data_IF_981845360869
#
_entry.id   IF_981845360869
#
_cell.length_a   1.000
_cell.length_b   1.000
_cell.length_c   1.000
_cell.angle_alpha   90.00
_cell.angle_beta   90.00
_cell.angle_gamma   90.00
#
_symmetry.space_group_name_H-M   'P 1'
#
loop_
_entity.id
_entity.type
_entity.pdbx_description
1 polymer ?
2 branched ?
3 non-polymer ?
4 water ?
#
# COMPACT_ATOMS: atom_id res chain seq x y z
N UNK A 6 -9.28 19.60 15.64
CA UNK A 6 -7.88 19.85 15.28
C UNK A 6 -7.18 18.66 14.59
N UNK A 7 -6.50 19.02 13.52
CA UNK A 7 -5.71 18.17 12.59
C UNK A 7 -4.18 18.25 12.80
N UNK A 8 -3.65 17.45 13.75
CA UNK A 8 -2.20 17.44 14.10
C UNK A 8 -1.43 16.30 13.39
N UNK A 9 -2.01 15.79 12.31
CA UNK A 9 -1.41 14.71 11.51
C UNK A 9 -1.61 15.04 10.01
N UNK A 10 -0.67 14.59 9.17
CA UNK A 10 -0.67 14.92 7.73
C UNK A 10 -1.76 14.18 6.95
N UNK A 11 -1.92 14.47 5.64
CA UNK A 11 -2.68 13.51 4.78
C UNK A 11 -1.78 12.27 4.52
N UNK A 12 -2.32 11.09 4.61
CA UNK A 12 -1.54 9.90 4.20
C UNK A 12 -0.13 9.91 4.72
N UNK A 13 0.03 10.21 6.01
CA UNK A 13 1.34 10.15 6.57
C UNK A 13 1.91 8.74 6.70
N UNK A 14 1.09 7.70 6.41
CA UNK A 14 1.53 6.26 6.35
C UNK A 14 2.13 5.81 4.99
N UNK A 15 1.99 6.60 3.95
CA UNK A 15 2.43 6.18 2.66
C UNK A 15 3.94 6.17 2.55
N UNK A 16 4.47 5.05 2.08
CA UNK A 16 5.91 4.85 2.00
C UNK A 16 6.29 4.78 0.56
N UNK A 17 7.46 5.29 0.24
CA UNK A 17 7.94 5.24 -1.14
C UNK A 17 9.12 4.31 -1.14
N UNK A 18 9.19 3.43 -2.14
CA UNK A 18 10.26 2.37 -2.17
C UNK A 18 11.12 2.50 -3.40
N UNK A 19 12.38 2.77 -3.15
CA UNK A 19 13.30 2.96 -4.25
C UNK A 19 14.39 1.88 -4.22
N UNK A 20 14.59 1.21 -5.36
CA UNK A 20 15.82 0.43 -5.61
C UNK A 20 16.12 0.41 -7.12
N UNK A 21 17.40 0.48 -7.43
CA UNK A 21 17.85 0.60 -8.83
C UNK A 21 17.19 1.74 -9.58
N UNK A 22 16.52 1.39 -10.66
CA UNK A 22 15.63 2.31 -11.33
C UNK A 22 14.25 1.69 -11.16
N UNK A 23 13.99 1.19 -9.95
CA UNK A 23 12.66 0.75 -9.68
C UNK A 23 11.99 1.48 -8.48
N UNK A 24 10.66 1.47 -8.54
CA UNK A 24 9.82 2.18 -7.61
C UNK A 24 8.54 1.42 -7.27
N UNK A 25 8.21 1.37 -5.98
CA UNK A 25 6.91 0.93 -5.44
C UNK A 25 6.42 1.83 -4.27
N UNK A 26 5.12 1.99 -4.15
CA UNK A 26 4.51 2.54 -2.93
C UNK A 26 4.36 1.43 -1.83
N UNK A 27 3.93 1.85 -0.63
CA UNK A 27 3.86 0.97 0.53
C UNK A 27 3.08 1.63 1.67
N UNK A 28 2.94 0.94 2.81
CA UNK A 28 2.12 1.41 3.89
C UNK A 28 2.80 1.09 5.16
N UNK A 29 3.16 2.12 5.94
CA UNK A 29 3.82 1.94 7.24
C UNK A 29 2.75 1.46 8.20
N UNK A 30 2.99 0.30 8.78
CA UNK A 30 1.98 -0.31 9.64
C UNK A 30 2.44 -0.35 11.07
N UNK A 31 3.74 -0.21 11.27
CA UNK A 31 4.30 -0.01 12.55
C UNK A 31 5.59 0.73 12.30
N UNK A 32 6.23 1.24 13.35
CA UNK A 32 7.34 2.14 13.01
C UNK A 32 8.53 1.42 12.38
N UNK A 33 8.50 0.09 12.37
CA UNK A 33 9.63 -0.72 11.83
C UNK A 33 9.21 -1.64 10.68
N UNK A 34 7.95 -1.53 10.24
CA UNK A 34 7.38 -2.44 9.28
C UNK A 34 6.61 -1.68 8.21
N UNK A 35 6.79 -2.10 6.95
CA UNK A 35 6.04 -1.54 5.81
C UNK A 35 5.44 -2.69 5.06
N UNK A 36 4.25 -2.48 4.54
CA UNK A 36 3.51 -3.52 3.87
C UNK A 36 3.23 -3.08 2.44
N UNK A 37 3.50 -3.98 1.48
CA UNK A 37 3.45 -3.73 0.04
C UNK A 37 2.91 -4.90 -0.76
N UNK A 38 3.02 -4.79 -2.08
CA UNK A 38 2.69 -5.85 -2.95
C UNK A 38 3.89 -6.76 -3.24
N UNK A 39 3.55 -8.03 -3.45
CA UNK A 39 4.55 -9.10 -3.63
C UNK A 39 5.37 -8.86 -4.91
N UNK A 40 4.61 -8.67 -5.98
CA UNK A 40 5.12 -8.44 -7.30
C UNK A 40 6.14 -7.31 -7.46
N UNK A 41 6.23 -6.42 -6.50
CA UNK A 41 7.19 -5.35 -6.58
C UNK A 41 8.53 -5.97 -6.40
N UNK A 42 8.57 -7.05 -5.65
CA UNK A 42 9.85 -7.62 -5.31
C UNK A 42 10.14 -9.06 -5.79
N UNK A 43 9.31 -9.61 -6.69
CA UNK A 43 9.57 -10.95 -7.30
C UNK A 43 11.09 -11.25 -7.47
N UNK A 44 11.80 -10.32 -8.08
CA UNK A 44 13.20 -10.53 -8.48
C UNK A 44 14.20 -10.75 -7.35
N UNK A 45 13.73 -10.77 -6.10
CA UNK A 45 14.60 -10.98 -4.97
C UNK A 45 15.70 -9.92 -4.89
N UNK A 46 15.29 -8.66 -4.75
CA UNK A 46 16.23 -7.55 -4.56
C UNK A 46 16.84 -7.59 -3.16
N UNK A 47 18.17 -7.52 -3.08
CA UNK A 47 18.86 -7.61 -1.81
C UNK A 47 18.52 -6.46 -0.86
N UNK A 48 17.89 -6.77 0.26
CA UNK A 48 17.51 -5.73 1.24
C UNK A 48 18.42 -4.50 1.33
N UNK A 49 19.73 -4.69 1.24
CA UNK A 49 20.70 -3.60 1.35
C UNK A 49 20.65 -2.67 0.14
N UNK A 50 20.05 -3.11 -0.96
CA UNK A 50 19.82 -2.24 -2.12
C UNK A 50 18.71 -1.19 -1.91
N UNK A 51 17.61 -1.59 -1.28
CA UNK A 51 16.41 -0.79 -1.16
C UNK A 51 16.56 0.46 -0.29
N UNK A 52 15.90 1.51 -0.73
CA UNK A 52 15.73 2.71 0.07
C UNK A 52 14.24 2.97 0.24
N UNK A 53 13.84 3.32 1.46
CA UNK A 53 12.44 3.69 1.68
C UNK A 53 12.41 5.06 2.30
N UNK A 54 11.56 5.89 1.71
CA UNK A 54 11.31 7.25 2.21
C UNK A 54 9.88 7.38 2.74
N UNK A 55 9.81 7.88 3.95
CA UNK A 55 8.56 8.22 4.63
C UNK A 55 8.38 9.74 4.67
N UNK A 56 7.13 10.21 4.60
CA UNK A 56 6.82 11.61 4.78
C UNK A 56 7.15 12.46 3.59
N UNK A 57 7.21 11.83 2.44
CA UNK A 57 7.61 12.44 1.17
C UNK A 57 6.41 13.00 0.51
N UNK A 58 6.54 14.17 -0.13
CA UNK A 58 5.44 14.90 -0.73
C UNK A 58 5.51 14.68 -2.24
N UNK A 59 6.70 14.77 -2.81
CA UNK A 59 6.86 14.51 -4.23
C UNK A 59 7.85 13.43 -4.53
N UNK A 60 7.57 12.75 -5.63
CA UNK A 60 8.24 11.54 -6.02
C UNK A 60 9.72 11.71 -6.23
N UNK A 61 10.50 11.07 -5.41
CA UNK A 61 11.95 11.16 -5.53
C UNK A 61 12.58 12.52 -5.16
N UNK A 62 11.75 13.42 -4.65
CA UNK A 62 12.24 14.62 -3.98
C UNK A 62 12.45 14.49 -2.53
N UNK A 63 13.48 15.18 -2.05
CA UNK A 63 13.69 15.39 -0.62
C UNK A 63 12.86 16.59 -0.11
N UNK A 64 12.83 16.71 1.21
CA UNK A 64 11.84 17.52 1.87
C UNK A 64 12.23 17.43 3.34
N UNK A 65 11.97 18.49 4.11
CA UNK A 65 12.45 18.58 5.48
C UNK A 65 11.94 17.36 6.24
N UNK A 66 10.63 17.16 6.21
CA UNK A 66 10.06 16.07 7.03
C UNK A 66 10.27 14.61 6.54
N UNK A 67 10.69 14.44 5.29
CA UNK A 67 11.10 13.14 4.74
C UNK A 67 12.06 12.43 5.68
N UNK A 68 11.84 11.13 5.89
CA UNK A 68 12.81 10.28 6.57
C UNK A 68 13.17 9.15 5.60
N UNK A 69 14.47 9.04 5.33
CA UNK A 69 14.96 7.98 4.45
C UNK A 69 15.47 6.85 5.33
N UNK A 70 14.95 5.65 5.08
CA UNK A 70 15.47 4.50 5.78
C UNK A 70 15.94 3.34 4.87
N UNK A 71 16.85 2.55 5.44
CA UNK A 71 17.35 1.34 4.80
C UNK A 71 16.45 0.20 5.21
N UNK A 72 16.37 -0.84 4.37
CA UNK A 72 15.61 -2.06 4.70
C UNK A 72 16.51 -3.27 5.04
N UNK A 73 16.21 -3.89 6.18
CA UNK A 73 17.04 -4.87 6.83
C UNK A 73 16.59 -6.27 6.47
N UNK A 74 15.40 -6.29 5.90
CA UNK A 74 14.91 -7.61 5.51
C UNK A 74 13.54 -7.46 4.93
N UNK A 75 13.02 -8.41 4.11
CA UNK A 75 11.64 -8.35 3.67
C UNK A 75 11.23 -9.82 3.58
N UNK A 76 10.14 -10.08 2.87
CA UNK A 76 9.66 -11.45 2.70
C UNK A 76 8.43 -11.26 1.83
N UNK A 77 8.09 -12.29 1.05
CA UNK A 77 6.92 -12.26 0.21
C UNK A 77 6.11 -13.42 0.78
N UNK A 78 4.80 -13.37 0.55
CA UNK A 78 3.94 -14.47 0.87
C UNK A 78 4.56 -15.69 0.20
N UNK A 79 4.67 -16.75 0.97
CA UNK A 79 4.97 -18.10 0.45
C UNK A 79 4.19 -18.48 -0.79
N UNK A 80 2.85 -18.33 -0.75
CA UNK A 80 1.99 -18.68 -1.91
C UNK A 80 1.84 -17.62 -2.96
N UNK A 81 2.79 -16.68 -3.08
CA UNK A 81 2.58 -15.61 -4.06
C UNK A 81 2.71 -16.21 -5.45
N UNK A 82 1.62 -16.09 -6.23
CA UNK A 82 1.53 -16.55 -7.63
C UNK A 82 1.96 -15.45 -8.62
N UNK A 83 3.26 -15.45 -9.04
CA UNK A 83 3.78 -14.49 -10.01
C UNK A 83 2.99 -14.45 -11.30
N UNK A 84 2.05 -15.37 -11.45
CA UNK A 84 1.30 -15.50 -12.65
C UNK A 84 -0.07 -14.93 -12.44
N UNK A 85 -0.73 -15.37 -11.35
CA UNK A 85 -2.15 -15.03 -11.08
C UNK A 85 -2.38 -13.76 -10.16
N UNK A 86 -1.30 -13.31 -9.51
CA UNK A 86 -1.38 -12.21 -8.50
C UNK A 86 -2.34 -12.45 -7.28
N UNK A 87 -2.19 -13.58 -6.59
CA UNK A 87 -3.15 -13.97 -5.59
C UNK A 87 -2.79 -13.61 -4.12
N UNK A 88 -1.58 -13.95 -3.74
CA UNK A 88 -1.19 -13.76 -2.34
C UNK A 88 -0.19 -12.64 -2.41
N UNK A 89 -0.70 -11.49 -2.90
CA UNK A 89 0.16 -10.37 -3.36
C UNK A 89 0.33 -9.38 -2.20
N UNK A 90 1.36 -9.69 -1.38
CA UNK A 90 1.73 -8.94 -0.23
C UNK A 90 3.09 -9.37 0.25
N UNK A 91 3.87 -8.40 0.75
CA UNK A 91 5.13 -8.64 1.35
C UNK A 91 5.26 -7.67 2.49
N UNK A 92 6.15 -7.99 3.41
CA UNK A 92 6.48 -7.15 4.51
C UNK A 92 7.90 -6.81 4.40
N UNK A 93 8.25 -5.62 4.83
CA UNK A 93 9.62 -5.19 4.84
C UNK A 93 9.94 -4.75 6.21
N UNK A 94 11.18 -4.91 6.61
CA UNK A 94 11.56 -4.61 7.95
C UNK A 94 12.54 -3.51 7.86
N UNK A 95 12.16 -2.35 8.31
CA UNK A 95 13.07 -1.22 8.19
C UNK A 95 14.24 -1.50 9.06
N UNK A 96 15.33 -0.78 8.80
CA UNK A 96 16.53 -0.84 9.61
C UNK A 96 16.54 0.17 10.75
N UNK A 97 16.30 -0.34 11.97
CA UNK A 97 16.57 0.38 13.21
C UNK A 97 17.91 1.15 13.15
N UNK A 98 17.83 2.45 13.35
CA UNK A 98 18.98 3.30 13.22
C UNK A 98 19.80 3.04 14.45
N UNK A 99 20.98 3.64 14.46
CA UNK A 99 21.81 3.74 15.62
C UNK A 99 20.86 4.17 16.71
N UNK A 100 20.96 3.50 17.86
CA UNK A 100 20.03 3.75 18.97
C UNK A 100 18.67 3.05 18.86
N UNK A 101 18.56 2.03 18.01
CA UNK A 101 17.33 1.25 17.89
C UNK A 101 16.00 1.89 17.53
N UNK A 102 16.00 2.66 16.44
CA UNK A 102 14.87 3.52 16.06
C UNK A 102 14.65 3.57 14.54
N UNK A 103 13.54 2.98 14.10
CA UNK A 103 13.11 3.05 12.71
C UNK A 103 12.52 4.26 11.99
N UNK A 104 11.37 4.72 12.48
CA UNK A 104 10.57 5.71 11.78
C UNK A 104 9.97 6.61 12.83
N UNK A 105 10.60 7.77 12.99
CA UNK A 105 10.34 8.60 14.14
C UNK A 105 8.98 9.22 13.90
N UNK A 106 7.98 8.85 14.67
CA UNK A 106 6.65 9.41 14.43
C UNK A 106 6.68 10.96 14.45
N UNK A 107 6.01 11.54 13.46
CA UNK A 107 5.89 12.94 13.34
C UNK A 107 4.51 13.27 12.77
N UNK A 108 4.24 14.55 12.55
CA UNK A 108 2.94 14.84 11.94
C UNK A 108 2.84 14.27 10.53
N UNK A 109 4.00 13.88 9.99
CA UNK A 109 4.11 13.56 8.60
C UNK A 109 4.29 12.09 8.39
N UNK A 110 4.43 11.34 9.46
CA UNK A 110 4.83 9.97 9.44
C UNK A 110 4.19 9.28 10.63
N UNK A 111 3.19 8.43 10.36
CA UNK A 111 2.51 7.67 11.36
C UNK A 111 2.03 6.37 10.75
N UNK A 112 2.07 5.26 11.46
CA UNK A 112 1.53 4.08 10.88
C UNK A 112 0.08 4.20 10.67
N UNK A 113 -0.48 3.15 10.07
CA UNK A 113 -1.87 3.09 9.65
C UNK A 113 -2.40 1.85 10.25
N UNK A 114 -3.66 1.86 10.60
CA UNK A 114 -4.21 0.72 11.31
C UNK A 114 -4.61 -0.36 10.33
N UNK A 115 -4.27 -1.60 10.71
CA UNK A 115 -4.75 -2.80 10.05
C UNK A 115 -6.26 -2.90 10.22
N UNK A 116 -6.90 -3.78 9.45
CA UNK A 116 -8.35 -3.84 9.50
C UNK A 116 -8.81 -4.58 10.75
N UNK A 117 -10.00 -4.24 11.22
CA UNK A 117 -10.59 -4.92 12.38
C UNK A 117 -10.64 -6.44 12.21
N UNK A 118 -10.89 -6.88 10.98
CA UNK A 118 -11.30 -8.26 10.71
C UNK A 118 -12.81 -8.30 10.59
N UNK A 119 -13.50 -7.65 11.53
CA UNK A 119 -14.96 -7.49 11.49
C UNK A 119 -15.37 -6.20 10.75
N UNK A 120 -14.57 -5.90 9.72
CA UNK A 120 -14.79 -4.79 8.81
C UNK A 120 -15.41 -5.43 7.60
N UNK A 121 -16.67 -5.09 7.37
CA UNK A 121 -17.56 -5.86 6.51
C UNK A 121 -18.10 -4.80 5.56
N UNK A 122 -17.26 -4.12 4.85
CA UNK A 122 -17.71 -3.03 3.98
C UNK A 122 -18.84 -3.23 2.97
N UNK A 123 -19.94 -2.52 3.15
CA UNK A 123 -20.98 -2.48 2.14
C UNK A 123 -20.40 -1.80 0.92
N UNK A 124 -21.24 -1.51 -0.06
CA UNK A 124 -20.78 -0.83 -1.28
C UNK A 124 -21.07 0.69 -1.22
N UNK A 125 -21.53 1.19 -0.09
CA UNK A 125 -21.52 2.64 0.19
C UNK A 125 -20.48 2.99 1.26
N UNK A 126 -19.66 2.01 1.64
CA UNK A 126 -18.49 2.27 2.46
C UNK A 126 -17.52 3.11 1.65
N UNK A 127 -17.08 4.23 2.26
CA UNK A 127 -16.17 5.17 1.61
C UNK A 127 -14.72 4.64 1.68
N UNK A 128 -13.94 4.88 0.63
CA UNK A 128 -12.57 4.33 0.52
C UNK A 128 -11.70 5.27 -0.25
N UNK A 129 -10.42 5.30 0.11
CA UNK A 129 -9.52 6.21 -0.56
C UNK A 129 -8.22 5.54 -0.98
N UNK A 130 -7.68 5.98 -2.10
CA UNK A 130 -6.45 5.44 -2.62
C UNK A 130 -5.54 6.64 -2.88
N UNK A 131 -4.25 6.49 -2.56
CA UNK A 131 -3.26 7.57 -2.72
C UNK A 131 -1.96 7.07 -3.44
N UNK A 132 -1.39 7.91 -4.31
CA UNK A 132 -0.03 7.71 -4.77
C UNK A 132 0.42 8.81 -5.72
N UNK A 133 1.57 8.59 -6.35
CA UNK A 133 2.20 9.59 -7.19
C UNK A 133 1.82 9.44 -8.63
N UNK A 134 1.99 8.25 -9.12
CA UNK A 134 1.51 7.89 -10.44
C UNK A 134 2.66 7.91 -11.38
N UNK A 135 2.35 7.93 -12.65
CA UNK A 135 3.39 7.97 -13.62
C UNK A 135 4.06 9.30 -13.44
N UNK A 136 5.37 9.22 -13.55
CA UNK A 136 6.20 10.36 -13.73
C UNK A 136 7.22 10.03 -14.77
N UNK A 137 7.47 10.99 -15.65
CA UNK A 137 8.43 10.81 -16.73
C UNK A 137 9.84 10.77 -16.23
N UNK A 138 10.68 9.91 -16.80
CA UNK A 138 12.06 9.92 -16.37
C UNK A 138 12.64 11.33 -16.40
N UNK A 139 13.68 11.51 -15.61
CA UNK A 139 14.50 12.69 -15.67
C UNK A 139 13.78 13.86 -15.07
N UNK A 140 14.53 14.93 -14.87
CA UNK A 140 13.97 16.23 -14.59
C UNK A 140 13.28 16.16 -13.25
N UNK A 141 14.03 15.76 -12.26
CA UNK A 141 13.53 15.59 -10.91
C UNK A 141 12.83 16.81 -10.39
N UNK A 142 13.19 17.96 -10.89
CA UNK A 142 12.53 19.17 -10.45
C UNK A 142 11.10 19.24 -10.93
N UNK A 143 10.76 18.56 -11.99
CA UNK A 143 9.36 18.50 -12.37
C UNK A 143 8.78 17.13 -11.94
N UNK A 144 8.78 16.97 -10.62
CA UNK A 144 8.14 15.85 -9.97
C UNK A 144 6.64 16.15 -9.87
N UNK A 145 5.93 15.16 -9.38
CA UNK A 145 4.51 15.23 -9.15
C UNK A 145 4.27 14.98 -7.68
N UNK A 146 3.28 15.73 -7.15
CA UNK A 146 2.82 15.63 -5.83
C UNK A 146 1.98 14.43 -5.65
N UNK A 147 1.96 13.94 -4.42
CA UNK A 147 1.08 12.88 -4.01
C UNK A 147 -0.34 13.25 -4.39
N UNK A 148 -1.08 12.27 -4.88
CA UNK A 148 -2.48 12.48 -5.31
C UNK A 148 -3.35 11.48 -4.57
N UNK A 149 -4.65 11.68 -4.63
CA UNK A 149 -5.57 10.83 -3.94
C UNK A 149 -6.87 10.68 -4.69
N UNK A 150 -7.62 9.63 -4.35
CA UNK A 150 -8.93 9.45 -4.99
C UNK A 150 -9.88 8.65 -4.11
N UNK A 151 -11.14 9.10 -4.11
CA UNK A 151 -12.27 8.39 -3.51
C UNK A 151 -12.62 7.28 -4.48
N UNK A 152 -12.58 6.03 -4.04
CA UNK A 152 -13.15 4.95 -4.84
C UNK A 152 -14.19 4.27 -4.03
N UNK A 153 -15.28 3.86 -4.67
CA UNK A 153 -16.29 3.06 -4.00
C UNK A 153 -15.87 1.60 -3.94
N UNK A 154 -16.22 0.95 -2.83
CA UNK A 154 -15.95 -0.48 -2.68
C UNK A 154 -16.78 -1.33 -3.65
N UNK A 155 -16.26 -2.50 -4.02
CA UNK A 155 -16.95 -3.36 -5.00
C UNK A 155 -17.04 -4.81 -4.56
N UNK A 156 -18.24 -5.25 -4.19
CA UNK A 156 -18.45 -6.63 -3.76
C UNK A 156 -18.00 -7.60 -4.84
N UNK A 157 -17.45 -8.73 -4.37
CA UNK A 157 -16.80 -9.73 -5.21
C UNK A 157 -17.79 -10.35 -6.18
N UNK A 158 -19.06 -10.46 -5.77
CA UNK A 158 -20.08 -10.86 -6.73
C UNK A 158 -19.92 -10.02 -8.01
N UNK A 159 -20.07 -8.70 -7.89
CA UNK A 159 -20.07 -7.80 -9.06
C UNK A 159 -18.71 -7.68 -9.75
N UNK A 160 -17.63 -7.91 -9.00
CA UNK A 160 -16.29 -7.77 -9.54
C UNK A 160 -15.85 -9.05 -10.31
N UNK A 161 -16.19 -10.21 -9.74
CA UNK A 161 -15.79 -11.53 -10.29
C UNK A 161 -16.56 -11.92 -11.55
N UNK A 162 -17.76 -11.34 -11.76
CA UNK A 162 -18.43 -11.32 -13.07
C UNK A 162 -17.59 -11.06 -14.34
N UNK A 163 -17.88 -11.79 -15.45
CA UNK A 163 -17.07 -11.68 -16.67
C UNK A 163 -17.06 -10.47 -17.62
N UNK A 164 -18.19 -9.73 -17.72
CA UNK A 164 -18.13 -8.40 -18.36
C UNK A 164 -17.09 -7.54 -17.62
N UNK A 165 -16.87 -7.90 -16.35
CA UNK A 165 -15.87 -7.27 -15.48
C UNK A 165 -14.44 -7.83 -15.28
N UNK A 166 -14.30 -8.89 -14.49
CA UNK A 166 -12.93 -9.40 -14.13
C UNK A 166 -12.84 -10.95 -14.13
N UNK A 167 -13.98 -11.62 -13.96
CA UNK A 167 -14.07 -13.07 -14.22
C UNK A 167 -13.34 -13.92 -13.21
N UNK A 168 -13.06 -15.15 -13.59
CA UNK A 168 -12.33 -16.09 -12.73
C UNK A 168 -10.91 -15.63 -12.37
N UNK A 169 -10.54 -14.44 -12.82
CA UNK A 169 -9.24 -13.87 -12.46
C UNK A 169 -9.18 -13.39 -10.97
N UNK A 170 -10.34 -12.99 -10.42
CA UNK A 170 -10.52 -12.74 -8.98
C UNK A 170 -10.49 -14.02 -8.11
N UNK A 171 -9.36 -14.26 -7.47
CA UNK A 171 -9.20 -15.34 -6.53
C UNK A 171 -9.52 -14.99 -5.05
N UNK A 172 -9.43 -15.98 -4.15
CA UNK A 172 -9.63 -15.61 -2.75
C UNK A 172 -8.50 -14.70 -2.28
N UNK A 173 -8.85 -13.68 -1.51
CA UNK A 173 -7.85 -12.75 -0.96
C UNK A 173 -7.64 -11.51 -1.80
N UNK A 174 -8.61 -11.21 -2.66
CA UNK A 174 -8.62 -10.03 -3.51
C UNK A 174 -9.90 -9.26 -3.27
N UNK A 175 -9.85 -7.96 -3.55
CA UNK A 175 -11.08 -7.20 -3.51
C UNK A 175 -10.93 -6.14 -4.55
N UNK A 176 -12.00 -5.39 -4.75
CA UNK A 176 -12.05 -4.41 -5.83
C UNK A 176 -12.76 -3.14 -5.38
N UNK A 177 -12.43 -2.05 -6.07
CA UNK A 177 -13.03 -0.76 -5.79
C UNK A 177 -12.81 0.02 -7.04
N UNK A 178 -13.79 0.82 -7.46
CA UNK A 178 -13.73 1.42 -8.80
C UNK A 178 -15.09 1.69 -9.42
N UNK A 179 -15.11 2.03 -10.70
CA UNK A 179 -16.32 2.60 -11.32
C UNK A 179 -16.94 1.82 -12.49
N UNK A 180 -16.38 0.66 -12.81
CA UNK A 180 -16.83 -0.14 -13.97
C UNK A 180 -16.47 0.58 -15.27
N UNK A 181 -16.99 1.80 -15.42
CA UNK A 181 -16.58 2.69 -16.51
C UNK A 181 -15.05 2.88 -16.50
N UNK A 185 -8.51 9.03 -14.16
CA UNK A 185 -9.33 8.13 -13.36
C UNK A 185 -8.49 7.26 -12.41
N UNK A 186 -7.34 6.77 -12.88
CA UNK A 186 -6.58 5.76 -12.13
C UNK A 186 -5.06 5.74 -12.23
N UNK A 187 -4.48 6.77 -12.80
CA UNK A 187 -3.07 6.74 -13.09
C UNK A 187 -2.35 7.08 -11.78
N UNK A 188 -3.05 7.60 -10.77
CA UNK A 188 -2.40 7.77 -9.48
C UNK A 188 -2.50 6.39 -8.98
N UNK A 189 -1.97 6.11 -7.81
CA UNK A 189 -2.00 4.76 -7.33
C UNK A 189 -0.82 4.07 -7.94
N UNK A 190 -0.01 3.51 -7.08
CA UNK A 190 1.23 2.91 -7.46
C UNK A 190 1.20 1.49 -6.87
N UNK A 191 2.01 0.61 -7.44
CA UNK A 191 1.97 -0.74 -7.02
C UNK A 191 2.42 -0.71 -5.60
N UNK A 192 1.76 -1.49 -4.77
CA UNK A 192 2.16 -1.56 -3.36
C UNK A 192 1.30 -0.61 -2.50
N UNK A 193 0.65 0.34 -3.15
CA UNK A 193 0.03 1.43 -2.47
C UNK A 193 -1.26 1.12 -1.73
N UNK A 194 -1.63 2.03 -0.81
CA UNK A 194 -2.68 1.80 0.16
C UNK A 194 -4.01 2.08 -0.40
N UNK A 195 -4.98 1.25 -0.05
CA UNK A 195 -6.37 1.62 -0.08
C UNK A 195 -6.86 1.64 1.38
N UNK A 196 -7.44 2.76 1.80
CA UNK A 196 -7.85 2.88 3.20
C UNK A 196 -9.31 3.23 3.23
N UNK A 197 -10.03 2.65 4.19
CA UNK A 197 -11.50 2.77 4.20
C UNK A 197 -12.07 2.86 5.60
N UNK A 198 -13.23 3.50 5.69
CA UNK A 198 -14.03 3.55 6.94
C UNK A 198 -14.25 2.14 7.45
N UNK A 199 -14.12 1.94 8.76
CA UNK A 199 -14.20 0.61 9.39
C UNK A 199 -15.27 0.56 10.53
N UNK A 200 -15.06 1.39 11.53
CA UNK A 200 -15.90 1.45 12.72
C UNK A 200 -16.06 0.16 13.55
N UNK A 201 -15.35 -0.89 13.18
CA UNK A 201 -15.28 -2.08 14.05
C UNK A 201 -13.85 -1.94 14.66
N UNK A 202 -13.14 -0.86 14.35
CA UNK A 202 -11.96 -0.45 15.12
C UNK A 202 -12.24 0.91 15.76
N UNK A 203 -11.50 1.21 16.83
CA UNK A 203 -11.54 2.53 17.45
C UNK A 203 -11.22 3.57 16.38
N UNK A 204 -10.09 3.36 15.70
CA UNK A 204 -9.67 4.21 14.58
C UNK A 204 -10.62 4.02 13.38
N UNK A 205 -11.34 5.09 13.04
CA UNK A 205 -12.29 5.10 11.92
C UNK A 205 -11.68 4.64 10.60
N UNK A 206 -10.44 5.04 10.30
CA UNK A 206 -9.77 4.63 9.06
C UNK A 206 -8.85 3.43 9.21
N UNK A 207 -8.99 2.47 8.29
CA UNK A 207 -8.19 1.27 8.29
C UNK A 207 -7.68 0.96 6.85
N UNK A 208 -6.63 0.16 6.82
CA UNK A 208 -5.95 -0.25 5.61
C UNK A 208 -6.56 -1.55 5.06
N UNK A 209 -7.41 -1.40 4.05
CA UNK A 209 -8.21 -2.49 3.50
C UNK A 209 -7.56 -3.13 2.30
N UNK A 210 -6.70 -2.37 1.61
CA UNK A 210 -6.10 -2.78 0.36
C UNK A 210 -4.63 -2.47 0.14
N UNK A 211 -4.03 -3.30 -0.67
CA UNK A 211 -2.80 -2.98 -1.31
C UNK A 211 -3.05 -3.03 -2.83
N UNK A 212 -2.40 -2.16 -3.57
CA UNK A 212 -2.66 -2.00 -4.99
C UNK A 212 -2.03 -3.22 -5.74
N UNK A 213 -2.84 -3.94 -6.50
CA UNK A 213 -2.38 -5.20 -7.09
C UNK A 213 -2.30 -5.13 -8.62
N UNK A 214 -3.45 -4.96 -9.25
CA UNK A 214 -3.52 -4.98 -10.71
C UNK A 214 -4.92 -4.56 -11.01
N UNK A 215 -5.22 -4.20 -12.26
CA UNK A 215 -6.64 -3.99 -12.63
C UNK A 215 -7.03 -2.84 -13.54
N UNK A 216 -6.37 -1.68 -13.37
CA UNK A 216 -6.40 -0.55 -14.36
C UNK A 216 -7.66 -0.41 -15.26
N UNK A 221 -8.85 4.48 -19.42
CA UNK A 221 -8.97 3.57 -18.29
C UNK A 221 -10.42 3.22 -18.04
N UNK A 222 -10.69 1.92 -17.98
CA UNK A 222 -12.05 1.42 -17.99
C UNK A 222 -12.15 -0.01 -17.47
N UNK A 223 -11.90 -0.21 -16.17
CA UNK A 223 -12.21 -1.49 -15.47
C UNK A 223 -11.64 -1.20 -14.09
N UNK A 224 -12.21 -1.88 -13.10
CA UNK A 224 -11.94 -1.60 -11.69
C UNK A 224 -10.52 -1.94 -11.33
N UNK A 225 -10.17 -1.69 -10.07
CA UNK A 225 -8.85 -1.96 -9.57
C UNK A 225 -8.97 -3.17 -8.69
N UNK A 226 -7.90 -3.94 -8.62
CA UNK A 226 -7.83 -5.09 -7.77
C UNK A 226 -6.73 -4.96 -6.74
N UNK A 227 -7.08 -5.41 -5.52
CA UNK A 227 -6.26 -5.17 -4.37
C UNK A 227 -6.14 -6.45 -3.56
N UNK A 228 -4.99 -6.63 -2.93
CA UNK A 228 -4.89 -7.63 -1.95
C UNK A 228 -5.80 -7.25 -0.81
N UNK A 229 -6.63 -8.21 -0.37
CA UNK A 229 -7.59 -8.02 0.75
C UNK A 229 -6.87 -8.20 2.07
N UNK A 230 -6.56 -7.11 2.76
CA UNK A 230 -5.60 -7.17 3.87
C UNK A 230 -6.12 -7.94 5.13
N UNK A 231 -7.40 -7.84 5.42
CA UNK A 231 -7.94 -8.64 6.52
C UNK A 231 -7.62 -10.13 6.30
N UNK A 232 -7.96 -10.64 5.13
CA UNK A 232 -7.66 -12.00 4.75
C UNK A 232 -6.27 -12.46 5.17
N UNK A 233 -5.28 -11.59 5.13
CA UNK A 233 -3.90 -12.00 5.47
C UNK A 233 -3.47 -11.53 6.88
N UNK A 234 -4.44 -10.98 7.59
CA UNK A 234 -4.26 -10.49 8.95
C UNK A 234 -3.50 -11.39 9.92
N UNK A 235 -3.51 -12.71 9.71
CA UNK A 235 -2.77 -13.62 10.58
C UNK A 235 -1.40 -13.81 10.08
N UNK A 236 -1.31 -13.87 8.76
CA UNK A 236 -0.02 -13.93 8.13
C UNK A 236 0.76 -12.70 8.58
N UNK A 237 0.06 -11.58 8.63
CA UNK A 237 0.73 -10.36 8.99
C UNK A 237 1.34 -10.47 10.41
N UNK A 238 0.53 -10.86 11.40
CA UNK A 238 1.01 -10.94 12.81
C UNK A 238 2.02 -12.04 12.98
N UNK A 239 1.67 -13.19 12.39
CA UNK A 239 2.59 -14.32 12.48
C UNK A 239 4.02 -13.82 12.11
N UNK A 240 4.11 -12.85 11.18
CA UNK A 240 5.41 -12.43 10.67
C UNK A 240 5.98 -11.08 11.16
N UNK A 241 5.15 -10.24 11.74
CA UNK A 241 5.64 -9.00 12.37
C UNK A 241 6.08 -9.15 13.83
N UNK A 242 5.40 -10.02 14.58
CA UNK A 242 5.72 -10.23 16.01
C UNK A 242 7.19 -10.69 16.23
N UNK A 243 7.77 -11.36 15.22
CA UNK A 243 9.19 -11.74 15.20
C UNK A 243 9.76 -12.08 16.59
X LIG B 1 15.50 8.81 -5.54
X LIG B 1 15.70 8.53 -4.04
X LIG B 1 17.14 8.07 -3.85
X LIG B 1 17.46 6.78 -4.68
X LIG B 1 17.01 7.02 -6.15
X LIG B 1 17.03 5.82 -7.12
X LIG B 1 14.38 10.22 -2.68
X LIG B 1 14.51 11.31 -1.66
X LIG B 1 15.51 9.62 -3.08
X LIG B 1 17.38 8.03 -2.44
X LIG B 1 18.73 6.16 -4.32
X LIG B 1 15.70 7.58 -6.24
X LIG B 1 17.21 6.27 -8.46
X LIG B 1 13.28 9.94 -3.13
X LIG B 2 19.42 5.50 -3.25
X LIG B 2 20.48 4.44 -3.64
X LIG B 2 20.96 3.72 -2.34
X LIG B 2 21.53 4.72 -1.29
X LIG B 2 20.51 5.88 -1.16
X LIG B 2 21.03 7.05 -0.32
X LIG B 2 20.28 3.59 -5.96
X LIG B 2 19.89 2.44 -6.84
X LIG B 2 20.13 3.43 -4.64
X LIG B 2 21.83 2.64 -2.63
X LIG B 2 22.13 4.33 -0.03
X LIG B 2 20.11 6.43 -2.42
X LIG B 2 19.99 8.00 -0.25
X LIG B 2 20.70 4.62 -6.51
X LIG B 3 23.38 4.75 0.53
X LIG B 3 23.58 4.57 2.06
X LIG B 3 24.74 5.52 2.34
X LIG B 3 26.01 5.10 1.55
X LIG B 3 25.77 4.33 0.23
X LIG B 3 26.56 3.01 0.16
X LIG B 3 22.16 4.40 4.16
X LIG B 3 23.06 3.41 4.85
X LIG B 3 22.44 4.89 2.92
X LIG B 3 25.01 5.61 3.72
X LIG B 3 26.75 6.27 1.26
X LIG B 3 24.42 4.01 -0.09
X LIG B 3 27.23 2.85 -1.08
X LIG B 3 21.14 4.77 4.77
X LIG C 1 -2.38 -9.83 -13.03
X LIG C 1 -1.04 -9.60 -13.52
X LIG C 1 -3.14 -10.73 -13.98
X LIG C 1 -2.59 -12.06 -14.04
X LIG C 1 -4.57 -10.83 -13.51
X LIG C 1 -5.27 -11.70 -14.41
#
# INVERSE_FOLDING_TARGET
>A
VVGGLVALRGAHPYIAALYWGHSFCAGSLIAPCWVLTAAHCLQDRPAPEDLTVVLGQERRNHSCEPCQTLAVRSYRLHEAFSPVSYQHDLALLRLQEDADGSCALLSPYVQPVSLPSGAARPSETTLCQVAGWGHQFEGAEEYASFLQEAQVPFLSLERCSAPDVHGSSILPGMLCAGFLEGGTDACQGDSGGPLVCEDQAAERRLTLQGIISWGSGCGDRNKPGVYTDVAYYLAWIREHTVSHHTGTRHHHHHH
>B hetero
1 NAG C1 C2 C3 C4 C5 C6 C7 C8 N2 O3 O4 O5 O6 O7
2 NAG C1 C2 C3 C4 C5 C6 C7 C8 N2 O3 O4 O5 O6 O7
3 NAG C1 C2 C3 C4 C5 C6 C7 C8 N2 O3 O4 O5 O6 O7
>C hetero
1 GOL C1 O1 C2 O2 C3 O3
#
